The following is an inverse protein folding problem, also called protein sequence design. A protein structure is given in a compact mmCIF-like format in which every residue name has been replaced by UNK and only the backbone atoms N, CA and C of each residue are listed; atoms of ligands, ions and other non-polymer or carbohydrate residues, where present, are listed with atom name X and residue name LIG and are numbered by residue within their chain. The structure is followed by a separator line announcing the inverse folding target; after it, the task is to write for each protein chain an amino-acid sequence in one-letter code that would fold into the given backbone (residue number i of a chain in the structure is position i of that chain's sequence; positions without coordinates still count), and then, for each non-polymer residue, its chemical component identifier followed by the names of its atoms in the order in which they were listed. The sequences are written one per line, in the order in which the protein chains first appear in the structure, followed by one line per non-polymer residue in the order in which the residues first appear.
data_IF_278782500340
#
_entry.id   IF_278782500340
#
_cell.length_a   1.000
_cell.length_b   1.000
_cell.length_c   1.000
_cell.angle_alpha   90.00
_cell.angle_beta   90.00
_cell.angle_gamma   90.00
#
_symmetry.space_group_name_H-M   'P 1'
#
loop_
_entity.id
_entity.type
_entity.pdbx_description
1 polymer ?
#
# COMPACT_ATOMS: atom_id res chain seq x y z
N UNK A 1 -21.53 -11.34 3.84
CA UNK A 1 -20.29 -11.39 3.66
C UNK A 1 -19.53 -11.90 4.66
N UNK A 2 -18.56 -12.91 4.34
CA UNK A 2 -17.78 -12.62 5.50
C UNK A 2 -16.84 -11.17 5.92
N UNK A 3 -16.80 -10.51 7.01
CA UNK A 3 -15.96 -9.64 7.38
C UNK A 3 -14.47 -9.78 6.85
N UNK A 4 -14.51 -9.08 5.94
CA UNK A 4 -12.99 -9.06 5.16
C UNK A 4 -11.66 -8.82 6.67
N UNK A 5 -10.70 -9.48 6.31
CA UNK A 5 -9.76 -9.17 7.13
C UNK A 5 -9.07 -7.98 7.61
N UNK A 6 -9.17 -7.72 8.87
CA UNK A 6 -8.48 -6.48 9.38
C UNK A 6 -7.24 -6.14 9.07
N UNK A 7 -6.47 -6.76 8.22
CA UNK A 7 -4.91 -6.34 7.60
C UNK A 7 -5.53 -6.19 6.00
N UNK A 8 -6.56 -6.49 5.52
CA UNK A 8 -7.14 -5.93 4.44
C UNK A 8 -7.61 -4.84 4.11
N UNK A 9 -7.95 -3.82 5.34
CA UNK A 9 -8.92 -3.12 5.18
C UNK A 9 -9.14 -1.87 4.61
N UNK A 10 -7.45 -1.44 4.67
CA UNK A 10 -6.62 0.06 4.60
C UNK A 10 -6.53 0.12 2.60
N UNK A 11 -6.18 -2.02 2.59
CA UNK A 11 -5.99 -2.22 0.77
C UNK A 11 -7.53 -2.29 0.27
N UNK A 12 -8.43 -2.08 0.48
CA UNK A 12 -9.93 -2.10 0.24
C UNK A 12 -10.05 -1.47 -0.74
N UNK A 13 -9.65 -0.25 0.48
CA UNK A 13 -9.64 1.33 -0.32
C UNK A 13 -8.83 1.34 -1.43
N UNK A 14 -7.57 1.25 -1.61
CA UNK A 14 -6.52 0.97 -2.68
C UNK A 14 -7.00 0.56 -3.85
N UNK A 15 -7.28 -0.82 -3.69
CA UNK A 15 -7.67 -1.64 -4.74
C UNK A 15 -9.41 -1.85 -5.48
N UNK A 16 -9.90 -0.55 -4.44
CA UNK A 16 -11.40 0.00 -4.98
C UNK A 16 -11.38 0.14 -6.54
N UNK A 17 -10.79 0.98 -7.07
CA UNK A 17 -10.70 1.34 -9.05
C UNK A 17 -10.96 -0.24 -9.47
N UNK A 18 -10.16 -1.88 -8.71
CA UNK A 18 -9.98 -2.59 -9.45
C UNK A 18 -10.77 -3.62 -9.34
N UNK A 19 -11.75 -3.34 -8.33
CA UNK A 19 -13.00 -4.55 -8.04
C UNK A 19 -13.76 -4.71 -9.29
N UNK A 20 -13.96 -4.31 -9.99
CA UNK A 20 -14.80 -4.54 -11.25
C UNK A 20 -14.03 -5.26 -12.24
N UNK A 21 -12.81 -5.10 -12.45
CA UNK A 21 -11.92 -5.82 -13.35
C UNK A 21 -11.13 -6.48 -13.27
N UNK A 22 -10.54 -7.12 -11.86
CA UNK A 22 -9.62 -7.89 -11.21
C UNK A 22 -10.41 -9.37 -10.53
N UNK A 23 -9.20 -10.60 -10.46
CA UNK A 23 -9.82 -11.54 -10.61
C UNK A 23 -8.73 -12.17 -9.65
N UNK A 24 -8.77 -12.12 -7.89
CA UNK A 24 -7.53 -12.59 -7.40
C UNK A 24 -7.65 -14.53 -7.50
N UNK A 25 -6.27 -14.93 -7.75
CA UNK A 25 -6.54 -16.45 -7.89
C UNK A 25 -5.46 -16.66 -7.17
N UNK A 26 -5.57 -18.09 -6.09
CA UNK A 26 -4.49 -18.71 -5.59
C UNK A 26 -3.76 -19.52 -6.04
N UNK A 27 -2.44 -19.18 -6.34
CA UNK A 27 -1.58 -19.60 -7.32
C UNK A 27 -0.31 -20.13 -6.31
N UNK A 28 0.43 -21.37 -6.76
CA UNK A 28 1.23 -22.44 -5.75
C UNK A 28 2.73 -21.61 -6.29
N UNK A 29 3.54 -21.59 -5.34
CA UNK A 29 5.07 -21.10 -4.72
C UNK A 29 5.75 -21.30 -6.23
N UNK A 30 5.47 -22.33 -6.80
CA UNK A 30 6.24 -22.92 -7.77
C UNK A 30 5.95 -22.58 -9.15
N UNK A 31 4.54 -22.00 -9.14
CA UNK A 31 4.21 -21.29 -10.85
C UNK A 31 4.40 -20.00 -10.32
N UNK A 32 4.71 -19.18 -9.00
CA UNK A 32 5.27 -17.57 -9.09
C UNK A 32 7.05 -17.59 -9.22
N UNK A 33 7.64 -18.23 -9.30
CA UNK A 33 8.90 -18.02 -9.65
C UNK A 33 9.21 -16.52 -10.02
N UNK A 34 8.68 -15.99 -11.12
CA UNK A 34 9.57 -14.65 -11.36
C UNK A 34 9.07 -13.77 -10.19
N UNK A 35 8.07 -13.78 -9.85
CA UNK A 35 7.76 -12.57 -8.51
C UNK A 35 8.78 -12.91 -7.50
N UNK A 36 8.67 -13.87 -6.95
CA UNK A 36 9.61 -14.73 -6.04
C UNK A 36 10.94 -14.23 -6.08
N UNK A 37 11.75 -14.25 -7.59
CA UNK A 37 12.90 -14.04 -7.66
C UNK A 37 12.80 -12.59 -7.69
N UNK A 38 11.93 -11.41 -7.89
CA UNK A 38 12.28 -10.07 -7.80
C UNK A 38 12.26 -9.61 -6.55
N UNK A 39 11.13 -10.46 -5.34
CA UNK A 39 11.31 -10.59 -4.11
C UNK A 39 12.58 -10.62 -3.34
N UNK A 40 13.01 -11.43 -3.67
CA UNK A 40 14.73 -11.78 -3.27
C UNK A 40 15.57 -10.98 -3.79
N UNK A 41 15.74 -10.86 -5.42
CA UNK A 41 16.55 -10.08 -5.60
C UNK A 41 16.17 -8.52 -6.38
N UNK A 42 15.81 -7.64 -6.15
CA UNK A 42 15.09 -6.73 -6.40
C UNK A 42 15.41 -6.27 -7.22
N UNK A 43 15.70 -5.44 -8.44
CA UNK A 43 16.08 -4.81 -9.75
C UNK A 43 16.73 -3.44 -9.08
N UNK A 44 17.82 -2.77 -9.51
CA UNK A 44 18.37 -1.26 -9.60
C UNK A 44 17.08 -0.12 -9.02
N UNK A 45 16.74 0.83 -8.79
CA UNK A 45 15.48 1.74 -9.58
C UNK A 45 16.40 2.64 -9.30
N UNK A 46 16.96 2.73 -10.71
CA UNK A 46 17.19 4.19 -11.99
C UNK A 46 16.26 5.41 -12.08
N UNK A 47 16.71 6.15 -12.23
CA UNK A 47 16.23 7.04 -12.90
C UNK A 47 15.21 7.31 -14.22
N UNK A 48 15.80 5.83 -15.25
CA UNK A 48 14.99 5.95 -16.20
C UNK A 48 13.86 4.85 -16.12
N UNK A 49 13.40 4.35 -14.76
CA UNK A 49 12.65 3.56 -14.15
C UNK A 49 11.35 4.41 -14.19
N UNK A 50 10.22 4.17 -15.24
CA UNK A 50 9.08 4.88 -14.44
C UNK A 50 8.27 5.31 -13.47
N UNK A 51 8.95 4.33 -12.12
CA UNK A 51 8.04 4.11 -11.05
C UNK A 51 9.63 4.64 -10.23
N UNK A 52 10.66 5.14 -10.40
CA UNK A 52 11.79 6.04 -9.56
C UNK A 52 10.62 6.99 -9.04
N UNK A 53 10.91 6.86 -7.54
CA UNK A 53 11.05 7.81 -6.46
C UNK A 53 12.04 8.40 -6.14
N UNK A 54 12.63 10.13 -5.84
CA UNK A 54 13.71 9.97 -5.62
C UNK A 54 13.40 9.70 -4.22
N UNK A 55 14.54 9.64 -3.33
CA UNK A 55 14.62 9.22 -1.94
C UNK A 55 14.41 10.50 -1.03
N UNK A 56 14.62 11.59 -1.53
CA UNK A 56 14.30 12.73 -0.99
C UNK A 56 12.95 13.06 -0.33
N UNK A 57 12.14 12.58 -1.31
CA UNK A 57 10.50 12.76 -1.32
C UNK A 57 10.02 11.32 -0.38
N UNK A 58 10.83 10.72 0.19
CA UNK A 58 10.51 9.70 1.41
C UNK A 58 10.17 10.61 2.47
N UNK A 59 10.82 11.26 2.92
CA UNK A 59 10.49 11.78 4.27
C UNK A 59 9.50 12.79 4.89
N UNK A 60 8.25 12.70 4.32
CA UNK A 60 7.45 13.97 4.69
C UNK A 60 5.95 12.91 5.37
N UNK A 61 5.86 12.33 5.39
CA UNK A 61 4.38 12.02 6.38
C UNK A 61 4.84 11.99 8.27
N UNK A 62 5.28 13.15 8.69
CA UNK A 62 5.09 13.50 10.18
C UNK A 62 3.71 13.20 10.79
N UNK A 63 3.60 11.30 11.45
CA UNK A 63 2.18 11.57 11.70
C UNK A 63 2.32 12.30 12.84
N UNK A 64 1.31 13.69 12.46
CA UNK A 64 0.81 14.90 13.34
C UNK A 64 -0.27 14.29 14.21
N UNK A 65 0.12 13.50 15.29
CA UNK A 65 -1.09 13.52 16.40
C UNK A 65 -1.94 14.10 16.48
N UNK A 66 -3.46 13.72 16.52
CA UNK A 66 -4.43 14.47 16.67
C UNK A 66 -4.42 15.18 18.36
N UNK A 67 -3.68 16.48 18.15
CA UNK A 67 -3.52 17.15 19.56
C UNK A 67 -5.12 17.41 19.73
N UNK A 68 -5.45 16.96 21.02
CA UNK A 68 -6.41 17.34 21.65
C UNK A 68 -6.80 18.41 21.94
N UNK A 69 -7.54 19.03 21.33
CA UNK A 69 -8.00 20.76 21.41
C UNK A 69 -9.28 20.86 21.99
N UNK A 70 -9.62 19.92 23.11
CA UNK A 70 -10.76 20.68 24.26
C UNK A 70 -10.71 21.63 24.58
N UNK A 71 -11.29 22.95 23.81
CA UNK A 71 -11.50 23.87 24.49
C UNK A 71 -13.26 24.49 24.06
N UNK A 72 -13.52 24.23 24.97
CA UNK A 72 -15.10 24.87 25.17
C UNK A 72 -14.95 26.78 25.00
N UNK A 73 -16.03 26.68 24.46
CA UNK A 73 -17.00 27.75 24.69
C UNK A 73 -18.10 28.25 23.71
N UNK A 74 -19.04 28.17 25.23
CA UNK A 74 -20.42 28.02 24.65
C UNK A 74 -20.87 29.67 24.54
N UNK A 75 -21.86 29.63 23.68
CA UNK A 75 -22.77 31.25 23.07
C UNK A 75 -21.78 32.07 22.23
#
# INVERSE_FOLDING_TARGET
MKTPNKHMLRWQIAIQEYRGNITIVHEDGNTNKNADGLRRWPLPNNIDKPAYVPEEASTQNPMEGISDRSEHHFL
#
